data_IF_129173543841
#
_entry.id   IF_129173543841
#
_cell.length_a   1.000
_cell.length_b   1.000
_cell.length_c   1.000
_cell.angle_alpha   90.00
_cell.angle_beta   90.00
_cell.angle_gamma   90.00
#
_symmetry.space_group_name_H-M   'P 1'
#
loop_
_entity.id
_entity.type
_entity.pdbx_description
1 polymer ?
#
# COMPACT_ATOMS: atom_id res chain seq x y z
N UNK A 1 -20.79 -10.86 -13.76
CA UNK A 1 -20.85 -9.57 -13.22
C UNK A 1 -19.84 -9.70 -12.02
N UNK A 2 -19.60 -8.43 -11.44
CA UNK A 2 -19.07 -7.85 -10.10
C UNK A 2 -19.71 -8.78 -8.82
N UNK A 3 -19.16 -9.20 -8.13
CA UNK A 3 -20.32 -9.65 -6.41
C UNK A 3 -19.32 -8.37 -5.46
N UNK A 4 -20.60 -8.51 -4.49
CA UNK A 4 -19.80 -7.87 -3.09
C UNK A 4 -18.42 -7.84 -2.61
N UNK A 5 -18.30 -9.61 -2.78
CA UNK A 5 -16.82 -9.73 -2.62
C UNK A 5 -15.84 -9.23 -3.19
N UNK A 6 -16.23 -8.55 -4.50
CA UNK A 6 -14.78 -8.02 -4.94
C UNK A 6 -15.15 -6.89 -4.69
N UNK A 7 -15.63 -5.75 -4.24
CA UNK A 7 -15.60 -4.45 -3.76
C UNK A 7 -14.59 -5.06 -2.14
N UNK A 8 -14.93 -5.98 -1.52
CA UNK A 8 -13.90 -6.20 -0.53
C UNK A 8 -12.37 -6.65 -0.79
N UNK A 9 -12.23 -7.53 -1.29
CA UNK A 9 -10.97 -7.72 -2.12
C UNK A 9 -10.10 -6.82 -2.60
N UNK A 10 -10.95 -5.77 -3.20
CA UNK A 10 -10.40 -4.72 -3.95
C UNK A 10 -9.86 -3.38 -2.55
N UNK A 11 -10.86 -3.56 -2.03
CA UNK A 11 -10.24 -2.55 -0.82
C UNK A 11 -9.06 -3.32 0.17
N UNK A 12 -8.90 -4.96 0.28
CA UNK A 12 -7.81 -5.23 1.31
C UNK A 12 -6.61 -5.35 -0.14
N UNK A 13 -6.53 -5.38 -1.01
CA UNK A 13 -5.70 -5.07 -1.89
C UNK A 13 -5.05 -3.39 -2.22
N UNK A 14 -5.86 -2.99 -2.27
CA UNK A 14 -5.59 -1.32 -2.39
C UNK A 14 -5.11 -0.72 -0.58
N UNK A 15 -5.63 -0.90 0.45
CA UNK A 15 -4.53 -1.33 1.71
C UNK A 15 -3.28 -1.73 1.71
N UNK A 16 -2.94 -3.26 1.16
CA UNK A 16 -1.74 -3.55 1.02
C UNK A 16 -0.49 -2.92 0.23
N UNK A 17 -1.18 -2.36 -1.07
CA UNK A 17 -0.56 -1.33 -1.75
C UNK A 17 0.00 0.10 -1.14
N UNK A 18 -1.26 0.16 -0.21
CA UNK A 18 -0.73 1.55 0.59
C UNK A 18 0.17 1.77 1.55
N UNK A 19 0.65 0.31 2.31
CA UNK A 19 1.42 0.11 3.07
C UNK A 19 2.99 0.79 2.45
N UNK A 20 3.37 0.04 1.97
CA UNK A 20 4.95 1.17 1.71
C UNK A 20 4.80 2.07 1.91
N UNK A 21 4.20 3.04 0.55
CA UNK A 21 4.10 4.45 1.14
C UNK A 21 3.54 5.05 2.19
N UNK A 22 2.71 4.28 2.91
CA UNK A 22 1.65 5.03 4.39
C UNK A 22 2.76 5.65 5.02
N UNK A 23 2.37 6.67 5.41
CA UNK A 23 3.58 7.93 6.36
C UNK A 23 4.10 8.43 5.58
N UNK A 24 4.05 8.48 4.30
CA UNK A 24 4.82 9.69 3.60
C UNK A 24 3.17 10.51 3.02
N UNK A 25 3.82 11.77 3.08
CA UNK A 25 3.02 13.12 2.56
C UNK A 25 3.40 13.73 1.49
N UNK A 26 4.63 13.52 1.23
CA UNK A 26 4.73 13.87 0.26
C UNK A 26 4.79 13.18 -1.61
N UNK A 27 3.92 13.80 -2.49
CA UNK A 27 3.63 13.02 -3.50
C UNK A 27 4.50 12.84 -4.10
N UNK A 28 5.78 13.79 -4.07
CA UNK A 28 7.08 14.11 -5.22
C UNK A 28 7.99 12.81 -4.52
N UNK A 29 8.06 12.79 -3.19
CA UNK A 29 8.88 12.12 -2.52
C UNK A 29 8.54 10.35 -3.28
N UNK A 30 7.37 10.37 -2.70
CA UNK A 30 6.65 8.91 -3.20
C UNK A 30 6.84 8.61 -4.20
N UNK A 31 6.80 9.75 -5.20
CA UNK A 31 7.14 9.39 -6.75
C UNK A 31 8.72 8.90 -7.11
N UNK A 32 9.49 9.87 -6.71
CA UNK A 32 11.03 9.46 -6.64
C UNK A 32 11.17 8.45 -5.72
N UNK A 33 10.90 7.86 -4.80
CA UNK A 33 11.31 6.38 -3.93
C UNK A 33 10.40 5.65 -5.06
N UNK A 34 9.54 5.59 -5.47
CA UNK A 34 8.19 4.45 -5.74
C UNK A 34 7.71 4.48 -6.84
N UNK A 35 7.91 5.46 -7.66
CA UNK A 35 7.22 5.31 -9.25
C UNK A 35 5.50 5.50 -8.69
N UNK A 36 5.22 4.77 -10.07
CA UNK A 36 3.93 4.67 -9.51
C UNK A 36 3.74 3.17 -8.68
N UNK A 37 3.14 3.20 -7.36
CA UNK A 37 2.56 2.00 -7.17
C UNK A 37 1.96 1.20 -8.04
N UNK A 38 2.64 -0.23 -7.93
CA UNK A 38 2.02 -1.37 -8.71
C UNK A 38 2.17 -2.72 -8.57
N UNK A 39 3.36 -2.84 -7.21
CA UNK A 39 3.87 -3.70 -6.57
C UNK A 39 3.26 -3.99 -5.25
N UNK A 40 3.48 -4.82 -4.44
CA UNK A 40 3.44 -4.41 -2.69
C UNK A 40 5.01 -3.94 -1.99
N UNK A 41 4.76 -3.33 -1.12
CA UNK A 41 6.37 -3.15 -0.98
C UNK A 41 5.98 -2.94 0.45
N UNK A 42 7.78 -3.24 1.35
CA UNK A 42 8.16 -2.81 2.42
C UNK A 42 7.61 -1.78 3.20
N UNK A 43 7.11 -1.62 4.59
CA UNK A 43 7.10 0.07 5.47
C UNK A 43 8.09 0.91 4.95
N UNK A 44 7.99 2.07 4.27
CA UNK A 44 9.30 3.43 4.71
C UNK A 44 9.26 3.83 5.42
N UNK A 45 8.30 4.14 6.37
CA UNK A 45 8.29 4.55 7.02
C UNK A 45 8.55 3.96 8.71
N UNK A 46 9.23 5.07 9.76
CA UNK A 46 9.28 3.96 11.15
C UNK A 46 8.19 3.38 11.95
N UNK A 47 6.82 3.70 11.25
CA UNK A 47 5.82 3.01 11.59
C UNK A 47 5.52 1.58 10.98
N UNK A 48 5.04 1.01 11.37
CA UNK A 48 4.13 -0.48 10.65
C UNK A 48 5.54 -1.38 11.09
N UNK A 49 6.35 -1.31 12.24
CA UNK A 49 7.39 -2.30 12.69
C UNK A 49 6.97 -3.70 12.57
N UNK A 50 7.43 -4.29 11.55
CA UNK A 50 7.45 -5.88 11.27
C UNK A 50 6.44 -6.34 10.67
N UNK A 51 5.58 -5.26 9.66
CA UNK A 51 4.90 -5.35 8.68
C UNK A 51 6.03 -6.33 7.47
N UNK A 52 5.63 -6.34 6.73
CA UNK A 52 6.21 -6.69 5.25
C UNK A 52 4.90 -6.56 3.88
N UNK A 53 5.51 -6.19 2.97
CA UNK A 53 4.84 -6.52 1.39
C UNK A 53 3.68 -6.73 1.74
N UNK A 54 2.48 -6.76 1.23
CA UNK A 54 1.31 -7.25 1.45
C UNK A 54 0.79 -7.69 2.86
N UNK A 55 1.01 -7.04 3.64
CA UNK A 55 0.42 -7.00 4.89
C UNK A 55 -0.30 -5.77 4.97
N UNK A 56 -1.55 -5.82 5.73
CA UNK A 56 -2.32 -4.42 5.95
C UNK A 56 -1.69 -3.17 6.44
N UNK A 57 -2.36 -2.37 6.44
CA UNK A 57 -1.68 -1.31 7.24
C UNK A 57 -2.25 -0.98 8.88
#
# INVERSE_FOLDING_TARGET
MSTPSDIVLGSFIGDALALGPHWIYDPSQIREKLGRVTVYQDPMAVYHKGKHAGDQT
#
